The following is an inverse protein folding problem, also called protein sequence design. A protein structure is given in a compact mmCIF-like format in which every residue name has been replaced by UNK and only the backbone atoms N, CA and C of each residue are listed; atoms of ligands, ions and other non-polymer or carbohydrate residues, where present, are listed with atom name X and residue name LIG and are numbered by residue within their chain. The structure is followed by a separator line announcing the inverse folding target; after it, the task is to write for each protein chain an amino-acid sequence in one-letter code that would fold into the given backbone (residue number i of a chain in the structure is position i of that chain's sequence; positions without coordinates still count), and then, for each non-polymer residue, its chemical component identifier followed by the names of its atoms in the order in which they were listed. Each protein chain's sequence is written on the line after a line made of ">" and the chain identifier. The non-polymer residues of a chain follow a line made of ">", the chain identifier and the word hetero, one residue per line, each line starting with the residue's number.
data_IF_307574334043
#
_entry.id   IF_307574334043
#
_cell.length_a   1.000
_cell.length_b   1.000
_cell.length_c   1.000
_cell.angle_alpha   90.00
_cell.angle_beta   90.00
_cell.angle_gamma   90.00
#
_symmetry.space_group_name_H-M   'P 1'
#
loop_
_entity.id
_entity.type
_entity.pdbx_description
1 polymer ?
#
# COMPACT_ATOMS: atom_id res chain seq x y z
N UNK A 1 -1.77 -6.63 -25.65
CA UNK A 1 -1.62 -5.79 -24.10
C UNK A 1 -1.85 -7.22 -23.45
N UNK A 2 -1.00 -8.09 -23.00
CA UNK A 2 -1.28 -8.86 -21.56
C UNK A 2 -2.28 -7.58 -20.52
N UNK A 3 -3.18 -8.07 -20.44
CA UNK A 3 -3.85 -7.20 -19.14
C UNK A 3 -4.42 -7.83 -17.93
N UNK A 4 -2.88 -7.60 -17.01
CA UNK A 4 -2.81 -7.78 -15.75
C UNK A 4 -4.09 -7.54 -14.37
N UNK A 5 -4.56 -8.55 -13.88
CA UNK A 5 -5.56 -8.31 -12.58
C UNK A 5 -4.80 -6.92 -12.17
N UNK A 6 -5.27 -6.31 -10.45
CA UNK A 6 -4.87 -5.23 -9.71
C UNK A 6 -4.01 -6.61 -8.54
N UNK A 7 -4.41 -7.50 -8.59
CA UNK A 7 -3.52 -8.71 -7.83
C UNK A 7 -1.84 -9.05 -8.32
N UNK A 8 -2.08 -9.03 -9.48
CA UNK A 8 -0.94 -9.72 -10.49
C UNK A 8 0.31 -8.18 -10.61
N UNK A 9 -0.85 -6.93 -10.66
CA UNK A 9 0.07 -5.63 -10.92
C UNK A 9 0.93 -5.24 -9.46
N UNK A 10 0.25 -5.58 -8.20
CA UNK A 10 0.37 -5.30 -6.79
C UNK A 10 1.57 -6.23 -6.78
N UNK A 11 1.48 -7.72 -6.99
CA UNK A 11 2.79 -8.67 -6.78
C UNK A 11 3.95 -8.06 -7.77
N UNK A 12 3.75 -7.72 -9.04
CA UNK A 12 4.55 -7.48 -10.21
C UNK A 12 5.33 -5.96 -9.41
N UNK A 13 4.91 -5.16 -9.06
CA UNK A 13 5.37 -4.10 -8.41
C UNK A 13 6.32 -4.44 -6.96
N UNK A 14 5.60 -5.03 -6.36
CA UNK A 14 6.25 -6.07 -5.24
C UNK A 14 7.44 -6.46 -5.01
N UNK A 15 7.52 -7.48 -5.88
CA UNK A 15 8.40 -8.17 -6.86
C UNK A 15 10.18 -6.95 -7.39
N UNK A 16 9.34 -5.82 -7.89
CA UNK A 16 10.23 -4.74 -8.16
C UNK A 16 10.72 -4.10 -6.78
N UNK A 17 9.87 -3.70 -6.28
CA UNK A 17 10.96 -2.50 -4.66
C UNK A 17 11.49 -3.93 -4.29
N UNK A 18 11.46 -5.60 -4.31
CA UNK A 18 12.43 -6.14 -3.38
C UNK A 18 13.60 -6.12 -4.46
N UNK A 19 13.53 -5.66 -5.32
CA UNK A 19 14.91 -6.45 -6.65
C UNK A 19 15.56 -4.85 -6.29
N UNK A 20 14.59 -3.85 -6.44
CA UNK A 20 15.38 -2.24 -5.63
C UNK A 20 16.13 -1.87 -5.08
N UNK A 21 16.13 -3.06 -3.95
CA UNK A 21 17.37 -2.66 -2.60
C UNK A 21 17.17 -1.72 -1.80
N UNK A 22 15.90 -0.68 -2.31
CA UNK A 22 15.77 0.65 -2.07
C UNK A 22 14.63 0.42 -0.46
N UNK A 23 14.50 1.10 0.53
CA UNK A 23 13.36 1.06 1.75
C UNK A 23 12.15 2.37 1.15
N UNK A 24 13.05 2.87 0.29
CA UNK A 24 11.88 3.90 0.15
C UNK A 24 11.09 3.87 -1.25
N UNK A 25 11.86 2.99 -1.70
CA UNK A 25 10.41 2.36 -2.93
C UNK A 25 9.60 1.07 -2.42
N UNK A 26 10.22 0.45 -1.56
CA UNK A 26 9.66 -0.43 -0.31
C UNK A 26 8.22 -0.19 -0.42
N UNK A 27 8.70 1.15 0.63
CA UNK A 27 7.65 2.18 1.99
C UNK A 27 6.61 2.48 0.47
N UNK A 28 7.01 3.12 -0.46
CA UNK A 28 6.21 3.62 -1.64
C UNK A 28 4.91 2.90 -2.38
N UNK A 29 5.58 1.76 -2.96
CA UNK A 29 4.90 0.27 -2.90
C UNK A 29 4.19 0.23 -2.44
N UNK A 30 4.85 -0.20 -0.69
CA UNK A 30 3.73 -0.84 0.23
C UNK A 30 2.28 -0.01 0.45
N UNK A 31 2.75 1.53 0.15
CA UNK A 31 1.27 2.51 0.29
C UNK A 31 0.39 2.24 -0.95
N UNK A 32 1.53 2.20 -2.05
CA UNK A 32 0.37 2.29 -3.44
C UNK A 32 -0.57 0.86 -3.55
N UNK A 33 0.05 -0.15 -3.22
CA UNK A 33 -0.90 -1.68 -3.00
C UNK A 33 -1.94 -1.52 -2.76
N UNK A 34 -1.95 -0.55 -1.31
CA UNK A 34 -3.28 -0.25 -0.27
C UNK A 34 -4.26 0.24 -1.04
N UNK A 35 -4.13 0.58 -2.10
CA UNK A 35 -5.62 1.90 -2.95
C UNK A 35 -5.55 0.91 -4.28
N UNK A 36 -6.97 1.19 -4.69
CA UNK A 36 -7.36 0.38 -5.60
C UNK A 36 -6.17 0.91 -7.10
N UNK A 37 -5.35 1.77 -6.66
CA UNK A 37 -4.40 2.12 -8.70
C UNK A 37 -3.87 1.77 -9.19
N UNK A 38 -3.17 -0.66 -8.33
CA UNK A 38 -3.17 -1.17 -9.07
C UNK A 38 -3.69 -1.77 -10.36
N UNK A 39 -5.20 -1.85 -9.68
CA UNK A 39 -6.12 -2.27 -11.02
C UNK A 39 -6.70 -1.12 -11.79
N UNK A 40 -6.35 -0.39 -12.16
CA UNK A 40 -6.63 0.92 -12.40
C UNK A 40 -5.87 1.07 -14.00
N UNK A 41 -6.56 1.04 -14.80
CA UNK A 41 -6.36 0.68 -16.63
C UNK A 41 -5.25 2.35 -16.38
N UNK A 42 -5.68 3.08 -15.89
CA UNK A 42 -4.61 4.53 -15.67
C UNK A 42 -3.20 4.58 -15.29
N UNK A 43 -2.85 3.70 -14.18
CA UNK A 43 -1.38 3.16 -14.21
C UNK A 43 -1.02 2.61 -15.39
N UNK A 44 -1.12 2.21 -16.09
CA UNK A 44 -0.53 1.24 -17.40
C UNK A 44 0.78 1.66 -17.63
N UNK A 45 0.53 3.31 -18.10
CA UNK A 45 1.76 3.87 -18.83
C UNK A 45 2.69 3.82 -17.98
N UNK A 46 2.27 4.55 -16.43
CA UNK A 46 3.48 4.42 -15.50
C UNK A 46 4.56 3.28 -15.38
N UNK A 47 4.47 2.01 -15.88
CA UNK A 47 4.68 0.91 -15.65
C UNK A 47 5.77 0.68 -16.37
N UNK A 48 6.86 0.19 -16.14
CA UNK A 48 7.89 -0.82 -16.64
C UNK A 48 7.51 -1.94 -15.92
N UNK A 49 7.92 -3.05 -17.32
CA UNK A 49 7.97 -4.80 -16.55
C UNK A 49 9.06 -5.76 -16.96
N UNK A 50 10.40 -5.93 -16.53
CA UNK A 50 10.97 -6.55 -17.11
C UNK A 50 11.08 -7.58 -16.27
N UNK A 51 12.07 -8.77 -16.64
CA UNK A 51 12.12 -10.12 -15.89
C UNK A 51 13.67 -9.75 -15.03
N UNK A 52 13.65 -9.51 -14.01
CA UNK A 52 14.76 -9.64 -12.75
C UNK A 52 15.25 -10.83 -12.46
N UNK A 53 16.80 -11.35 -11.88
CA UNK A 53 16.99 -12.34 -11.12
C UNK A 53 17.10 -11.96 -9.35
N UNK A 54 15.93 -12.76 -9.14
CA UNK A 54 15.83 -12.54 -7.58
C UNK A 54 16.09 -14.15 -7.39
N UNK A 55 17.68 -13.82 -6.36
CA UNK A 55 18.20 -15.18 -5.77
C UNK A 55 18.50 -16.48 -6.85
N UNK A 56 18.73 -16.17 -7.99
CA UNK A 56 18.92 -17.34 -8.86
C UNK A 56 17.96 -17.69 -9.56
N UNK A 57 16.74 -17.03 -9.54
CA UNK A 57 15.43 -17.22 -10.26
C UNK A 57 14.87 -16.04 -11.05
N UNK A 58 14.84 -16.07 -12.43
CA UNK A 58 13.91 -15.38 -13.33
C UNK A 58 12.46 -14.70 -12.75
N UNK A 59 12.51 -13.92 -12.34
CA UNK A 59 10.97 -13.55 -11.94
C UNK A 59 10.66 -12.43 -12.65
N UNK A 60 9.44 -11.51 -13.33
CA UNK A 60 8.41 -10.88 -13.84
C UNK A 60 8.93 -10.12 -12.69
N UNK A 61 8.82 -8.15 -12.46
CA UNK A 61 8.76 -7.36 -11.55
C UNK A 61 8.44 -5.83 -12.70
N UNK A 62 7.71 -5.45 -11.64
CA UNK A 62 7.09 -3.36 -12.01
C UNK A 62 8.06 -3.02 -11.64
N UNK A 63 8.20 -1.52 -12.15
CA UNK A 63 8.96 -0.12 -11.37
C UNK A 63 7.65 0.87 -12.53
N UNK A 64 8.03 1.90 -10.92
CA UNK A 64 6.77 2.98 -11.64
C UNK A 64 7.88 3.75 -12.35
N UNK A 65 8.12 4.25 -13.66
CA UNK A 65 8.78 5.18 -14.48
C UNK A 65 8.79 6.84 -14.22
N UNK A 66 7.69 6.85 -13.89
CA UNK A 66 7.40 8.32 -13.38
C UNK A 66 6.45 8.85 -12.06
N UNK A 67 7.49 8.73 -11.35
CA UNK A 67 6.55 8.98 -9.76
C UNK A 67 6.37 10.40 -10.05
N UNK A 68 7.03 11.29 -10.46
CA UNK A 68 6.82 12.67 -10.18
C UNK A 68 4.92 12.70 -10.94
N UNK A 69 5.11 12.57 -12.04
CA UNK A 69 3.43 12.12 -12.78
C UNK A 69 2.50 11.78 -11.87
N UNK A 70 2.66 10.65 -10.96
CA UNK A 70 1.61 10.02 -10.09
C UNK A 70 1.68 10.66 -8.88
N UNK A 71 2.44 11.57 -8.23
CA UNK A 71 2.00 12.25 -7.01
C UNK A 71 1.68 13.27 -7.70
N UNK A 72 1.51 14.32 -8.91
CA UNK A 72 0.32 15.14 -9.29
C UNK A 72 -0.89 14.64 -9.49
N UNK A 73 -0.69 13.13 -9.64
CA UNK A 73 -2.04 12.29 -10.39
C UNK A 73 -2.41 12.86 -11.65
N UNK A 74 -1.26 12.85 -12.78
CA UNK A 74 -1.86 13.50 -13.84
C UNK A 74 -2.52 11.79 -14.72
N UNK A 75 -3.16 12.05 -15.58
CA UNK A 75 -3.66 10.81 -16.14
C UNK A 75 -3.95 9.37 -15.61
N UNK A 76 -4.40 9.94 -13.94
CA UNK A 76 -5.04 8.82 -13.19
C UNK A 76 -6.06 8.89 -12.83
N UNK A 77 -6.91 9.79 -13.90
CA UNK A 77 -8.49 9.47 -13.63
C UNK A 77 -8.83 10.34 -11.96
N UNK A 78 -10.15 10.21 -11.35
CA UNK A 78 -10.55 10.84 -10.31
C UNK A 78 -10.02 10.01 -9.31
N UNK A 79 -8.99 10.51 -8.30
CA UNK A 79 -8.49 9.71 -6.82
C UNK A 79 -9.02 10.89 -5.76
N UNK A 80 -9.78 10.46 -4.87
CA UNK A 80 -10.23 11.21 -3.35
C UNK A 80 -9.96 10.29 -2.12
N UNK A 81 -9.86 11.28 -1.44
CA UNK A 81 -10.00 11.00 0.31
C UNK A 81 -8.18 10.16 0.23
N UNK A 82 -8.45 8.65 1.14
CA UNK A 82 -7.22 8.49 1.31
C UNK A 82 -6.67 7.81 0.40
N UNK A 83 -7.42 7.15 -0.46
CA UNK A 83 -6.23 7.04 -1.67
C UNK A 83 -5.86 7.80 -2.50
N UNK A 84 -6.04 8.78 -2.70
CA UNK A 84 -5.13 9.96 -3.31
C UNK A 84 -4.22 10.37 -2.01
N UNK A 85 -4.01 10.83 -1.14
CA UNK A 85 -3.19 11.05 -0.26
C UNK A 85 -2.31 10.11 0.44
N UNK A 86 -2.24 8.64 0.04
CA UNK A 86 -1.17 7.26 -0.33
C UNK A 86 -0.41 7.72 -1.11
N UNK A 87 -1.27 7.86 -2.54
CA UNK A 87 -0.59 7.88 -3.80
C UNK A 87 0.61 8.71 -3.73
N UNK A 88 -0.06 10.30 -3.00
CA UNK A 88 0.77 11.36 -2.89
C UNK A 88 2.01 10.92 -2.24
N UNK A 89 1.74 10.53 -1.03
CA UNK A 89 2.72 9.82 -0.07
C UNK A 89 3.12 8.86 -0.59
N UNK A 90 3.31 7.88 -1.15
CA UNK A 90 3.96 6.97 -1.82
C UNK A 90 5.29 7.40 -2.99
N UNK A 91 4.37 8.89 -3.82
CA UNK A 91 5.50 9.64 -4.67
C UNK A 91 6.58 10.81 -3.88
N UNK A 92 6.12 11.18 -2.96
CA UNK A 92 6.55 12.00 -1.56
C UNK A 92 8.19 10.71 -1.51
N UNK A 93 7.96 9.17 -0.70
CA UNK A 93 9.04 8.72 -0.26
C UNK A 93 9.82 8.23 -1.28
N UNK A 94 9.30 7.49 -2.80
CA UNK A 94 10.06 7.23 -3.81
C UNK A 94 10.75 8.40 -4.45
N UNK A 95 10.69 9.64 -4.28
CA UNK A 95 11.00 10.37 -5.12
C UNK A 95 11.13 11.74 -4.81
N UNK A 96 10.88 11.91 -3.42
CA UNK A 96 11.21 13.11 -2.44
C UNK A 96 10.26 14.36 -2.39
N UNK A 97 9.48 14.28 -3.20
CA UNK A 97 8.31 15.71 -3.72
C UNK A 97 7.82 15.90 -2.30
N UNK A 98 7.99 17.25 -1.44
CA UNK A 98 7.25 17.49 -0.38
C UNK A 98 5.76 17.18 -0.14
N UNK A 99 5.55 16.86 1.20
CA UNK A 99 3.91 16.49 1.19
C UNK A 99 3.42 17.01 2.05
N UNK A 100 2.42 18.28 2.53
CA UNK A 100 2.14 18.48 3.87
C UNK A 100 1.16 17.29 4.44
N UNK A 101 1.77 16.88 5.56
CA UNK A 101 1.84 15.82 6.86
C UNK A 101 0.21 16.16 7.44
N UNK A 102 0.35 17.42 7.65
CA UNK A 102 -1.40 17.89 8.19
C UNK A 102 -2.29 17.09 7.07
N UNK A 103 -1.82 17.44 6.18
CA UNK A 103 -3.42 18.02 5.38
C UNK A 103 -3.45 15.93 5.03
N UNK A 104 -2.41 15.36 4.27
CA UNK A 104 -2.09 14.05 4.37
C UNK A 104 -2.57 13.05 5.36
N UNK A 105 -2.06 13.47 6.58
CA UNK A 105 -2.80 12.57 7.50
C UNK A 105 -3.93 12.64 8.36
N UNK A 106 -4.23 14.01 8.62
CA UNK A 106 -5.64 14.28 9.00
C UNK A 106 -6.69 13.56 8.52
N UNK A 107 -7.76 12.84 9.54
CA UNK A 107 -8.92 12.50 9.18
C UNK A 107 -8.95 10.93 8.55
N UNK A 108 -7.53 10.19 8.41
CA UNK A 108 -7.30 8.98 8.01
C UNK A 108 -8.08 7.64 8.99
N UNK A 109 -8.91 6.99 8.19
CA UNK A 109 -9.02 5.68 9.45
C UNK A 109 -8.11 4.94 10.25
N UNK A 110 -8.52 3.78 11.08
CA UNK A 110 -7.52 3.18 11.16
C UNK A 110 -6.48 2.61 10.76
N UNK A 111 -7.04 2.13 9.56
CA UNK A 111 -6.28 1.07 8.21
C UNK A 111 -5.42 1.86 7.69
N UNK A 112 -5.87 2.73 7.07
CA UNK A 112 -5.31 3.52 6.42
C UNK A 112 -3.94 4.43 7.34
N UNK A 113 -4.13 4.53 8.39
CA UNK A 113 -3.08 5.10 9.52
C UNK A 113 -1.74 4.22 9.94
N UNK A 114 -2.35 3.21 9.84
CA UNK A 114 -1.64 1.90 10.67
C UNK A 114 -0.92 1.40 9.23
N UNK A 115 -1.35 1.24 7.57
CA UNK A 115 -0.54 1.90 6.54
C UNK A 115 0.50 2.66 6.37
N UNK A 116 -0.07 3.88 6.91
CA UNK A 116 1.30 4.65 6.82
C UNK A 116 2.36 4.72 7.57
N UNK A 117 2.24 4.27 8.97
CA UNK A 117 2.69 3.72 9.89
C UNK A 117 4.45 3.13 10.04
N UNK A 118 3.67 1.56 8.71
CA UNK A 118 4.16 0.61 8.41
C UNK A 118 5.58 1.26 7.39
N UNK A 119 4.69 2.43 6.62
CA UNK A 119 5.58 2.76 5.35
C UNK A 119 6.64 3.55 6.14
N UNK A 120 6.42 4.01 7.13
CA UNK A 120 7.50 5.22 7.54
C UNK A 120 8.60 4.03 8.19
N UNK A 121 8.33 2.97 9.19
CA UNK A 121 8.92 2.24 9.87
C UNK A 121 10.08 1.06 8.31
N UNK A 122 9.04 1.26 7.17
CA UNK A 122 9.94 0.53 6.21
C UNK A 122 11.20 1.45 5.78
N UNK A 123 10.47 2.95 5.37
CA UNK A 123 11.66 3.96 4.99
C UNK A 123 12.82 4.39 5.68
N UNK A 124 12.61 3.99 7.20
CA UNK A 124 13.93 4.26 8.16
C UNK A 124 14.46 3.07 8.51
N UNK A 125 13.90 2.17 8.31
CA UNK A 125 14.30 0.38 8.19
C UNK A 125 13.84 -0.14 10.10
N UNK A 126 13.06 0.69 10.39
CA UNK A 126 12.69 0.27 11.71
C UNK A 126 11.58 -0.66 11.73
N UNK A 127 11.16 -1.00 10.85
CA UNK A 127 10.24 -2.72 10.02
C UNK A 127 11.23 -3.54 10.88
N UNK A 128 12.53 -3.81 11.10
CA UNK A 128 13.61 -4.83 11.36
C UNK A 128 13.56 -4.78 12.71
N UNK A 129 13.24 -3.92 13.51
CA UNK A 129 13.32 -3.73 14.81
C UNK A 129 11.85 -3.29 15.72
N UNK A 130 11.17 -3.21 15.06
CA UNK A 130 9.98 -3.06 15.65
C UNK A 130 8.40 -3.21 14.80
N UNK A 131 7.89 -4.10 15.24
CA UNK A 131 6.63 -4.90 14.73
C UNK A 131 5.62 -3.25 15.17
N UNK A 132 4.65 -2.80 14.37
CA UNK A 132 2.95 -2.64 14.33
C UNK A 132 1.85 -3.42 14.53
N UNK A 133 1.42 -2.75 15.88
CA UNK A 133 0.23 -3.99 16.20
C UNK A 133 -0.76 -3.14 16.38
N UNK A 134 -2.14 -4.04 16.72
CA UNK A 134 -2.95 -3.46 17.11
C UNK A 134 -3.00 -3.24 18.99
N UNK A 135 -3.72 -2.00 19.31
CA UNK A 135 -3.63 -2.00 20.45
C UNK A 135 -5.23 -2.22 21.35
N UNK A 136 -5.54 -2.99 22.27
CA UNK A 136 -6.76 -3.07 23.18
C UNK A 136 -7.56 -2.17 22.74
N UNK A 137 -7.23 -0.94 22.53
CA UNK A 137 -8.51 -0.07 22.39
C UNK A 137 -9.36 0.30 20.87
N UNK A 138 -7.90 0.13 20.01
CA UNK A 138 -8.69 -0.07 18.34
C UNK A 138 -8.89 -1.50 18.61
N UNK A 139 -8.89 -2.91 19.16
CA UNK A 139 -9.52 -3.89 19.56
C UNK A 139 -10.72 -3.83 19.56
N UNK A 140 -10.87 -2.78 20.79
CA UNK A 140 -12.23 -2.90 20.99
C UNK A 140 -13.25 -1.45 20.29
N UNK A 141 -12.71 -0.88 19.93
CA UNK A 141 -13.58 0.18 18.78
C UNK A 141 -13.79 -0.87 17.51
N UNK A 142 -12.94 -1.52 17.20
CA UNK A 142 -13.22 -2.63 15.97
C UNK A 142 -14.35 -3.90 16.97
N UNK A 143 -14.22 -4.19 17.84
CA UNK A 143 -15.73 -5.27 17.86
C UNK A 143 -16.78 -4.20 18.66
N UNK A 144 -16.74 -2.85 18.94
CA UNK A 144 -18.20 -1.99 19.28
C UNK A 144 -18.41 -1.76 17.63
N UNK A 145 -18.05 -1.46 16.93
CA UNK A 145 -18.21 -1.26 15.10
C UNK A 145 -18.87 -2.40 14.81
N UNK A 146 -18.67 -3.54 14.96
CA UNK A 146 -18.69 -4.90 14.01
C UNK A 146 -20.09 -5.14 15.20
N UNK A 147 -20.61 -4.96 16.38
CA UNK A 147 -21.66 -5.46 16.94
C UNK A 147 -23.01 -4.31 16.50
N UNK A 148 -22.25 -3.12 16.01
CA UNK A 148 -22.96 -1.85 15.73
C UNK A 148 -23.98 -2.59 14.41
N UNK A 149 -23.06 -2.73 13.32
CA UNK A 149 -23.24 -3.59 12.05
C UNK A 149 -23.93 -4.96 11.95
N UNK A 150 -24.28 -5.19 13.12
CA UNK A 150 -24.71 -6.58 13.40
C UNK A 150 -23.69 -7.84 12.17
N UNK A 151 -22.45 -7.81 12.55
CA UNK A 151 -21.31 -8.30 11.59
C UNK A 151 -21.36 -9.09 13.23
N UNK A 152 -22.12 -10.65 13.32
CA UNK A 152 -21.48 -10.74 14.69
C UNK A 152 -20.18 -12.32 13.62
N UNK A 153 -19.15 -12.10 14.37
CA UNK A 153 -18.11 -12.93 13.98
C UNK A 153 -18.50 -14.74 14.18
N UNK A 154 -18.50 -15.37 13.08
CA UNK A 154 -19.35 -16.92 13.24
C UNK A 154 -18.19 -17.52 14.89
N UNK A 155 -18.38 -17.45 15.97
CA UNK A 155 -17.45 -18.36 16.96
C UNK A 155 -18.45 -19.50 16.69
N UNK A 156 -17.86 -20.73 16.00
CA UNK A 156 -17.94 -21.00 15.92
C UNK A 156 -17.67 -22.70 17.34
N UNK A 157 -18.14 -22.45 18.47
CA UNK A 157 -18.14 -23.41 19.62
C UNK A 157 -19.30 -24.37 19.37
N UNK A 158 -18.70 -25.31 18.51
CA UNK A 158 -19.15 -26.93 18.37
C UNK A 158 -19.26 -27.27 19.96
N UNK A 159 -20.46 -27.36 21.05
CA UNK A 159 -20.21 -28.24 22.13
C UNK A 159 -21.55 -28.90 21.72
N UNK A 160 -20.88 -29.90 21.80
CA UNK A 160 -21.47 -31.36 22.36
C UNK A 160 -22.38 -32.18 21.55
N UNK A 161 -21.88 -33.63 21.43
CA UNK A 161 -22.72 -34.59 21.81
C UNK A 161 -21.60 -35.61 22.83
#
# INVERSE_FOLDING_TARGET
>A
MTTHTAEEVAALLEAGARASDSPFQQAAIHLLTYTDLPGRADLQPYLDIEDVDLNGQSVPAAWIRDWHGIGKLKGLGHLHGGAERLVRLAASMAHGEPVDLSATLSGLGHAHARRVLEAVAICSGADEFYEITETPALQRNNSFLAALLGETSPTGEGRSE
#
